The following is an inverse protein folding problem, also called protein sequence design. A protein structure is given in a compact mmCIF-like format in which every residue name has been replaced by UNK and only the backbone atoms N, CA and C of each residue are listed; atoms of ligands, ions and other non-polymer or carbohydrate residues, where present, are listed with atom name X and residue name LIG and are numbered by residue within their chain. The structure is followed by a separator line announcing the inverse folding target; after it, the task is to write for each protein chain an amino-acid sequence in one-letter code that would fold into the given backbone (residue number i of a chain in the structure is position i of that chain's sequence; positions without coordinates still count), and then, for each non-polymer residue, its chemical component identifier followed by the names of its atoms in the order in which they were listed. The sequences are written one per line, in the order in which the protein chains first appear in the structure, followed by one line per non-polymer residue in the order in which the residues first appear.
data_IF_076828020508
#
_entry.id   IF_076828020508
#
_cell.length_a   1.000
_cell.length_b   1.000
_cell.length_c   1.000
_cell.angle_alpha   90.00
_cell.angle_beta   90.00
_cell.angle_gamma   90.00
#
_symmetry.space_group_name_H-M   'P 1'
#
loop_
_entity.id
_entity.type
_entity.pdbx_description
1 polymer ?
#
# COMPACT_ATOMS: atom_id res chain seq x y z
N UNK A 1 24.56 -7.95 -9.61
CA UNK A 1 24.17 -8.97 -9.12
C UNK A 1 23.57 -8.45 -7.78
N UNK A 2 23.27 -10.03 -7.66
CA UNK A 2 21.65 -9.89 -6.22
C UNK A 2 22.83 -10.23 -4.69
N UNK A 3 21.94 -10.65 -3.92
CA UNK A 3 22.78 -10.53 -2.41
C UNK A 3 21.84 -10.88 -1.87
N UNK A 4 21.42 -11.86 -0.80
CA UNK A 4 20.43 -12.45 0.36
C UNK A 4 20.76 -11.69 1.94
N UNK A 5 20.45 -10.66 2.27
CA UNK A 5 20.92 -10.58 3.50
C UNK A 5 20.26 -11.06 4.19
N UNK A 6 20.60 -11.88 5.45
CA UNK A 6 19.49 -12.84 6.44
C UNK A 6 19.63 -11.79 7.58
N UNK A 7 18.58 -11.13 8.27
CA UNK A 7 18.55 -10.31 9.49
C UNK A 7 17.67 -11.71 10.42
N UNK A 8 18.07 -11.69 11.62
CA UNK A 8 17.26 -12.63 12.29
C UNK A 8 17.15 -11.45 13.53
N UNK A 9 15.93 -10.99 14.03
CA UNK A 9 15.15 -10.59 14.81
C UNK A 9 14.51 -11.27 16.03
N UNK A 10 15.19 -11.80 16.91
CA UNK A 10 14.08 -12.12 18.72
C UNK A 10 13.36 -11.08 19.13
N UNK A 11 12.56 -11.61 19.33
CA UNK A 11 11.50 -10.96 20.52
C UNK A 11 11.49 -11.95 21.42
N UNK A 12 10.55 -11.23 22.50
CA UNK A 12 9.91 -12.39 24.05
C UNK A 12 9.43 -13.46 23.45
N UNK A 13 8.74 -13.61 22.33
CA UNK A 13 7.55 -14.71 22.37
C UNK A 13 7.83 -15.06 20.94
N UNK A 14 8.46 -14.63 19.96
CA UNK A 14 8.83 -15.35 18.19
C UNK A 14 10.23 -14.83 17.94
N UNK A 15 10.51 -15.31 16.95
CA UNK A 15 12.17 -15.37 15.99
C UNK A 15 11.49 -15.03 14.80
N UNK A 16 11.86 -13.74 14.56
CA UNK A 16 11.81 -13.20 12.93
C UNK A 16 13.12 -13.31 12.21
N UNK A 17 13.02 -14.52 11.06
CA UNK A 17 13.98 -14.74 9.70
C UNK A 17 13.52 -13.91 9.22
N UNK A 18 13.92 -12.45 8.80
CA UNK A 18 13.89 -11.60 7.49
C UNK A 18 14.83 -11.83 6.72
N UNK A 19 14.41 -12.41 5.19
CA UNK A 19 15.68 -12.90 4.60
C UNK A 19 15.43 -11.85 3.20
N UNK A 20 16.12 -10.59 2.91
CA UNK A 20 16.04 -9.32 2.34
C UNK A 20 17.12 -10.12 0.89
N UNK A 21 16.36 -9.74 -0.17
CA UNK A 21 16.52 -10.05 -1.24
C UNK A 21 17.00 -8.91 -1.44
N UNK A 22 18.63 -8.22 -1.96
CA UNK A 22 18.70 -6.70 -2.25
C UNK A 22 19.59 -6.74 -3.57
N UNK A 23 19.21 -5.92 -4.44
CA UNK A 23 19.43 -5.90 -5.56
C UNK A 23 20.15 -4.06 -5.46
N UNK A 24 21.83 -4.71 -6.20
CA UNK A 24 23.04 -3.48 -5.56
C UNK A 24 22.64 -3.39 -7.07
N UNK A 25 22.58 -2.09 -6.91
CA UNK A 25 22.55 -0.55 -7.53
C UNK A 25 24.47 -0.10 -7.27
N UNK A 26 24.63 0.26 -8.56
CA UNK A 26 26.60 0.84 -8.21
C UNK A 26 26.00 2.38 -8.21
N UNK A 27 25.88 2.50 -6.79
CA UNK A 27 26.01 3.99 -6.40
C UNK A 27 26.47 3.80 -4.74
N UNK A 28 27.95 4.43 -4.99
CA UNK A 28 28.80 4.71 -3.26
C UNK A 28 27.94 5.73 -2.65
N UNK A 29 26.68 5.61 -1.43
CA UNK A 29 26.83 6.46 -1.12
C UNK A 29 26.72 5.82 0.19
N UNK A 30 27.35 5.99 1.57
CA UNK A 30 27.37 5.66 2.69
C UNK A 30 26.04 5.55 3.85
N UNK A 31 26.16 4.23 3.88
CA UNK A 31 24.44 4.18 4.61
C UNK A 31 23.35 4.54 4.32
N UNK A 32 22.90 4.57 3.26
CA UNK A 32 21.33 4.45 3.03
C UNK A 32 21.34 3.64 2.08
N UNK A 33 21.05 2.25 2.20
CA UNK A 33 20.51 1.78 0.61
C UNK A 33 19.12 1.93 0.54
N UNK A 34 18.61 2.40 -0.70
CA UNK A 34 17.38 2.65 -0.97
C UNK A 34 16.51 1.23 -1.59
N UNK A 35 16.00 0.49 -0.89
CA UNK A 35 14.97 -0.82 -1.37
C UNK A 35 14.23 0.22 -2.45
N UNK A 36 14.55 -0.15 -3.77
CA UNK A 36 13.87 -0.25 -4.98
C UNK A 36 13.27 -1.70 -5.34
N UNK A 37 12.11 -2.45 -5.39
CA UNK A 37 11.30 -3.33 -5.56
C UNK A 37 10.46 -3.55 -6.41
N UNK A 38 10.58 -2.89 -7.41
CA UNK A 38 9.31 -3.29 -8.68
C UNK A 38 9.47 -4.93 -9.18
N UNK A 39 10.70 -5.27 -9.07
CA UNK A 39 10.70 -6.79 -9.95
C UNK A 39 10.95 -8.29 -9.31
N UNK A 40 11.37 -7.98 -8.14
CA UNK A 40 10.72 -9.45 -7.19
C UNK A 40 10.15 -9.14 -5.71
N UNK A 41 9.77 -9.86 -5.01
CA UNK A 41 9.67 -10.41 -3.78
C UNK A 41 10.78 -10.15 -3.02
N UNK A 42 10.60 -10.02 -1.64
CA UNK A 42 11.60 -10.26 -0.57
C UNK A 42 10.18 -11.49 0.52
N UNK A 43 11.44 -12.40 0.87
CA UNK A 43 9.98 -13.04 1.49
C UNK A 43 10.92 -13.29 3.14
N UNK A 44 9.62 -13.32 4.09
CA UNK A 44 9.52 -12.84 5.42
C UNK A 44 9.56 -14.46 6.06
N UNK A 45 10.29 -14.99 6.64
CA UNK A 45 10.05 -16.07 7.48
C UNK A 45 10.13 -16.04 9.15
N UNK A 46 8.39 -16.24 9.43
CA UNK A 46 8.30 -16.02 11.37
C UNK A 46 8.14 -17.64 11.49
N UNK A 47 8.77 -17.64 12.79
CA UNK A 47 8.73 -18.72 13.27
C UNK A 47 8.12 -18.61 14.91
N UNK A 48 7.09 -19.17 15.58
CA UNK A 48 6.97 -18.87 17.04
C UNK A 48 7.96 -19.85 17.78
N UNK A 49 8.23 -19.78 19.04
CA UNK A 49 8.96 -20.44 19.95
C UNK A 49 8.75 -22.06 20.15
N UNK A 50 7.53 -21.96 19.88
CA UNK A 50 6.31 -23.00 19.97
C UNK A 50 6.68 -24.00 19.21
N UNK A 51 7.29 -23.98 17.49
CA UNK A 51 7.75 -24.74 17.14
C UNK A 51 6.25 -24.95 15.61
N UNK A 52 5.18 -23.97 16.44
CA UNK A 52 3.97 -24.68 15.04
C UNK A 52 4.05 -23.26 14.70
N UNK A 53 3.00 -22.92 13.45
CA UNK A 53 3.28 -22.01 12.35
C UNK A 53 4.62 -21.38 12.03
N UNK A 54 4.80 -21.56 10.27
CA UNK A 54 5.62 -21.24 9.73
C UNK A 54 4.63 -20.48 8.93
N UNK A 55 4.68 -19.03 8.66
CA UNK A 55 4.09 -18.63 7.72
C UNK A 55 4.63 -18.60 7.05
N UNK A 56 4.48 -17.77 5.56
CA UNK A 56 5.65 -17.56 4.74
C UNK A 56 4.46 -16.18 4.46
N UNK A 57 5.19 -15.36 4.42
CA UNK A 57 4.87 -13.84 4.08
C UNK A 57 5.41 -13.45 2.46
N UNK A 58 5.26 -12.86 1.34
CA UNK A 58 5.81 -12.22 0.46
C UNK A 58 5.76 -10.42 0.30
N UNK A 59 6.59 -9.94 0.83
CA UNK A 59 6.79 -8.96 0.99
C UNK A 59 7.57 -8.15 0.05
N UNK A 60 6.56 -7.12 -0.66
CA UNK A 60 7.26 -6.36 -1.55
C UNK A 60 7.24 -5.23 -0.93
N UNK A 61 8.36 -4.04 -2.18
CA UNK A 61 8.60 -2.80 -1.53
C UNK A 61 8.34 -1.65 -2.85
N UNK A 62 7.26 -1.07 -2.79
CA UNK A 62 7.06 -0.35 -3.79
C UNK A 62 6.90 1.22 -3.22
N UNK A 63 7.90 2.19 -3.88
CA UNK A 63 7.26 3.82 -3.83
C UNK A 63 7.89 3.75 -2.57
N UNK A 64 8.83 2.60 -1.81
CA UNK A 64 9.10 3.48 -0.53
C UNK A 64 8.54 2.70 0.90
N UNK A 65 7.04 2.25 0.49
CA UNK A 65 6.55 1.55 1.28
C UNK A 65 6.41 0.12 1.47
N UNK A 66 6.12 -0.75 2.33
CA UNK A 66 6.08 -2.21 2.84
C UNK A 66 4.83 -2.65 2.27
N UNK A 67 4.67 -3.49 1.42
CA UNK A 67 3.51 -4.39 1.04
C UNK A 67 3.70 -6.19 1.19
N UNK A 68 2.49 -6.38 1.88
CA UNK A 68 2.10 -7.92 1.75
C UNK A 68 1.39 -8.48 0.51
N UNK A 69 1.80 -9.26 -0.01
CA UNK A 69 1.05 -9.85 -1.60
C UNK A 69 -0.48 -11.01 -0.83
N UNK A 70 -1.21 -10.56 -1.47
CA UNK A 70 -2.44 -11.77 -1.56
C UNK A 70 -2.91 -11.90 -2.69
N UNK A 71 -3.82 -12.69 -2.84
CA UNK A 71 -3.80 -13.31 -4.04
C UNK A 71 -3.68 -12.62 -5.36
N UNK A 72 -4.35 -11.46 -5.59
CA UNK A 72 -4.33 -10.49 -6.62
C UNK A 72 -4.05 -8.72 -6.29
N UNK A 73 -3.56 -8.89 -4.63
CA UNK A 73 -3.08 -7.34 -4.51
C UNK A 73 -1.93 -7.55 -4.06
N UNK A 74 -1.31 -6.48 -3.51
CA UNK A 74 -0.34 -6.07 -3.02
C UNK A 74 -1.18 -5.19 -1.40
N UNK A 75 -0.82 -5.15 -0.29
CA UNK A 75 -1.44 -4.67 0.70
C UNK A 75 -0.23 -3.96 1.70
N UNK A 76 -0.90 -2.68 1.74
CA UNK A 76 0.51 -2.24 2.71
C UNK A 76 0.48 -2.37 4.01
N UNK A 77 1.57 -2.84 4.53
CA UNK A 77 1.89 -3.90 5.74
C UNK A 77 2.01 -3.11 7.09
N UNK A 78 2.20 -1.74 7.28
CA UNK A 78 2.14 -0.95 8.01
C UNK A 78 2.16 0.33 7.89
N UNK A 79 0.75 0.88 8.13
CA UNK A 79 0.48 2.26 8.26
C UNK A 79 1.50 3.24 9.00
N UNK A 80 2.97 3.61 8.60
CA UNK A 80 3.35 4.74 9.81
C UNK A 80 2.20 5.57 9.53
N UNK A 81 2.01 6.47 10.08
CA UNK A 81 1.24 7.18 9.77
C UNK A 81 1.30 8.57 9.33
N UNK A 82 2.68 8.97 8.89
CA UNK A 82 3.69 9.56 7.88
C UNK A 82 3.33 9.35 6.84
N UNK A 83 3.13 7.96 6.63
CA UNK A 83 2.55 7.78 4.96
C UNK A 83 1.16 7.64 5.08
N UNK A 84 0.37 7.55 5.75
CA UNK A 84 -1.01 7.45 5.68
C UNK A 84 -1.08 8.83 4.27
N UNK A 85 -2.29 8.46 2.97
CA UNK A 85 -2.68 9.57 1.89
C UNK A 85 -1.53 9.65 1.36
N UNK A 86 -0.22 9.06 1.62
CA UNK A 86 0.75 9.61 0.35
C UNK A 86 1.04 7.98 -0.23
N UNK A 87 1.41 6.92 0.30
CA UNK A 87 0.86 5.47 -0.40
C UNK A 87 -0.34 4.81 -0.60
N UNK A 88 -0.24 4.54 -2.18
CA UNK A 88 -1.78 3.88 -2.23
C UNK A 88 -1.46 2.45 -0.79
N UNK A 89 -2.95 2.03 -0.05
CA UNK A 89 -3.18 1.49 0.45
C UNK A 89 -2.81 -0.17 -0.13
N UNK A 90 -3.62 -0.33 -1.14
CA UNK A 90 -3.96 -1.30 -2.37
C UNK A 90 -3.24 -1.55 -3.75
N UNK A 91 -3.00 -2.06 -4.17
CA UNK A 91 -2.12 -1.91 -5.49
C UNK A 91 -2.72 -3.39 -5.95
N UNK A 92 -3.45 -3.50 -7.14
CA UNK A 92 -3.66 -4.60 -7.52
C UNK A 92 -3.03 -5.13 -8.97
N UNK A 93 -2.86 -6.21 -9.21
CA UNK A 93 -2.36 -6.66 -10.39
C UNK A 93 -2.48 -5.68 -11.63
N UNK A 94 -3.26 -5.54 -12.29
CA UNK A 94 -3.68 -4.85 -13.31
C UNK A 94 -3.30 -3.77 -12.81
N UNK A 95 -2.83 -2.86 -11.53
CA UNK A 95 -1.81 -1.66 -11.66
C UNK A 95 -2.94 -0.63 -10.80
N UNK A 96 -4.00 -1.01 -10.81
CA UNK A 96 -5.30 -0.57 -10.04
C UNK A 96 -4.74 0.19 -8.63
N UNK A 97 -5.09 1.10 -8.11
CA UNK A 97 -4.13 1.57 -6.77
C UNK A 97 -5.51 2.28 -6.17
N UNK A 98 -5.52 2.07 -4.78
CA UNK A 98 -6.45 2.63 -4.21
C UNK A 98 -5.61 2.85 -2.95
N UNK A 99 -6.82 3.72 -2.01
CA UNK A 99 -6.09 4.42 -1.10
C UNK A 99 -7.62 4.87 0.22
N UNK A 100 -7.27 3.78 1.29
CA UNK A 100 -8.21 4.23 2.55
C UNK A 100 -7.44 4.42 3.61
N UNK A 101 -8.21 5.28 4.15
CA UNK A 101 -7.95 5.65 5.73
C UNK A 101 -8.81 4.83 6.13
N UNK A 102 -8.26 4.61 7.78
CA UNK A 102 -9.11 4.38 8.66
C UNK A 102 -10.12 5.26 9.41
N UNK A 103 -11.44 4.66 9.48
CA UNK A 103 -12.55 5.51 10.30
C UNK A 103 -12.06 5.19 11.49
N UNK A 104 -12.06 6.69 12.22
CA UNK A 104 -11.42 6.33 13.93
C UNK A 104 -13.16 6.78 14.55
N UNK A 105 -13.19 5.72 15.07
CA UNK A 105 -14.35 5.42 15.74
C UNK A 105 -14.42 4.32 17.07
N UNK A 106 -14.67 4.44 17.84
CA UNK A 106 -14.19 3.90 19.07
C UNK A 106 -15.20 2.07 19.15
N UNK A 107 -15.99 2.28 18.09
CA UNK A 107 -16.85 0.97 18.26
C UNK A 107 -16.59 0.07 16.70
N UNK A 108 -16.51 1.35 15.77
CA UNK A 108 -16.39 0.11 14.54
C UNK A 108 -14.65 0.40 13.59
N UNK A 109 -13.89 -1.14 13.19
CA UNK A 109 -12.93 -0.88 12.64
C UNK A 109 -13.18 -0.98 11.29
N UNK A 110 -13.72 0.32 10.59
CA UNK A 110 -14.16 0.49 9.18
C UNK A 110 -13.14 0.95 8.05
N UNK A 111 -12.49 0.41 6.89
CA UNK A 111 -11.87 1.86 6.09
C UNK A 111 -12.56 2.16 5.27
N UNK A 112 -12.15 3.13 4.79
CA UNK A 112 -13.55 3.98 3.57
C UNK A 112 -12.47 4.67 2.65
N UNK A 113 -12.50 4.59 1.30
CA UNK A 113 -11.89 5.57 0.35
C UNK A 113 -11.50 7.09 0.56
N UNK A 114 -10.49 7.23 0.73
CA UNK A 114 -9.79 8.64 1.08
C UNK A 114 -8.17 9.25 0.86
N UNK A 115 -8.30 9.81 -0.32
CA UNK A 115 -6.48 10.68 -0.52
C UNK A 115 -7.08 12.37 -0.39
N UNK A 116 -6.11 12.88 0.23
CA UNK A 116 -6.41 14.80 0.63
C UNK A 116 -5.66 15.56 -1.16
N UNK A 117 -4.93 14.73 -1.45
CA UNK A 117 -4.27 15.74 -2.38
C UNK A 117 -4.03 14.89 -3.67
N UNK A 118 -5.20 14.16 -4.16
CA UNK A 118 -5.79 13.34 -5.37
C UNK A 118 -6.44 12.41 -5.15
N UNK A 119 -7.10 11.34 -6.48
CA UNK A 119 -7.77 10.09 -6.69
C UNK A 119 -7.58 9.55 -5.31
N UNK A 120 -8.66 8.93 -4.97
CA UNK A 120 -8.58 7.54 -3.61
C UNK A 120 -8.77 6.86 -4.41
N UNK A 121 -9.24 6.45 -6.17
CA UNK A 121 -8.95 5.65 -6.43
C UNK A 121 -8.63 5.67 -8.36
N UNK A 122 -7.72 5.36 -8.37
CA UNK A 122 -7.05 5.12 -10.14
C UNK A 122 -6.58 3.95 -10.59
N UNK A 123 -7.43 3.77 -11.37
CA UNK A 123 -7.78 2.14 -12.65
C UNK A 123 -6.67 2.30 -13.21
N UNK A 124 -6.38 1.00 -14.00
CA UNK A 124 -5.17 0.96 -14.76
C UNK A 124 -4.89 0.97 -16.43
N UNK A 125 -6.33 1.68 -16.29
CA UNK A 125 -6.90 2.64 -17.96
C UNK A 125 -7.06 3.80 -17.76
N UNK A 126 -6.56 4.74 -16.62
CA UNK A 126 -6.27 5.99 -16.47
C UNK A 126 -7.60 6.55 -15.89
N UNK A 127 -8.42 5.87 -15.44
CA UNK A 127 -10.27 6.19 -15.02
C UNK A 127 -9.58 7.07 -13.20
N UNK A 128 -10.37 7.58 -12.46
CA UNK A 128 -10.43 8.14 -11.52
C UNK A 128 -11.22 8.57 -10.80
N UNK A 129 -11.08 8.61 -9.82
CA UNK A 129 -12.37 8.36 -8.58
C UNK A 129 -11.62 9.34 -7.13
N UNK A 130 -12.50 10.38 -6.80
CA UNK A 130 -12.21 11.01 -5.53
C UNK A 130 -12.86 11.12 -4.92
N UNK A 131 -12.54 10.33 -3.44
CA UNK A 131 -12.95 10.19 -2.33
C UNK A 131 -12.43 10.94 -1.17
N UNK A 132 -13.64 11.47 -0.63
CA UNK A 132 -13.02 12.32 1.10
C UNK A 132 -14.31 11.62 1.95
N UNK A 133 -13.48 11.18 3.38
CA UNK A 133 -13.99 10.18 4.34
C UNK A 133 -15.45 9.54 3.56
N UNK A 134 -14.85 8.91 2.49
CA UNK A 134 -15.59 7.50 2.11
C UNK A 134 -16.88 8.06 1.18
N UNK A 135 -16.69 9.51 0.96
CA UNK A 135 -17.56 10.12 0.08
C UNK A 135 -17.62 10.50 -1.21
N UNK A 136 -17.71 10.71 -2.27
CA UNK A 136 -17.43 11.17 -3.44
C UNK A 136 -17.64 12.78 -3.30
N UNK A 137 -16.16 12.75 -3.56
CA UNK A 137 -15.91 14.75 -3.71
C UNK A 137 -14.65 15.16 -4.13
N UNK A 138 -14.88 16.21 -4.88
CA UNK A 138 -13.73 16.90 -5.15
C UNK A 138 -14.11 18.65 -5.39
N UNK A 139 -13.27 19.34 -4.52
CA UNK A 139 -13.29 20.81 -4.37
C UNK A 139 -13.48 21.37 -6.28
N UNK A 140 -12.46 21.37 -7.04
CA UNK A 140 -12.04 22.19 -7.84
C UNK A 140 -12.25 21.12 -9.01
N UNK A 141 -13.46 20.26 -9.61
CA UNK A 141 -13.64 19.51 -10.73
C UNK A 141 -14.65 18.51 -10.46
N UNK A 142 -14.41 17.16 -11.88
CA UNK A 142 -15.24 15.94 -11.13
C UNK A 142 -14.95 15.10 -10.83
N UNK A 143 -15.40 14.59 -9.59
CA UNK A 143 -15.10 13.79 -8.60
C UNK A 143 -15.24 12.10 -9.62
N UNK A 144 -15.64 12.25 -10.12
CA UNK A 144 -15.25 10.65 -11.11
C UNK A 144 -14.86 10.64 -12.67
N UNK A 145 -13.81 10.10 -13.27
CA UNK A 145 -13.39 10.60 -14.74
C UNK A 145 -13.41 8.94 -14.98
N UNK A 146 -13.90 9.28 -16.31
CA UNK A 146 -13.75 7.70 -16.78
C UNK A 146 -13.78 8.16 -18.16
N UNK A 147 -13.01 7.54 -18.59
CA UNK A 147 -12.17 8.37 -20.11
C UNK A 147 -12.58 9.77 -20.39
N UNK A 148 -13.83 9.91 -21.00
CA UNK A 148 -14.52 11.41 -21.73
C UNK A 148 -15.46 11.68 -20.82
N UNK A 149 -16.16 10.71 -19.98
CA UNK A 149 -17.05 11.54 -18.88
C UNK A 149 -16.61 11.57 -17.46
N UNK A 150 -17.54 12.69 -17.25
CA UNK A 150 -17.31 13.25 -15.60
C UNK A 150 -18.52 13.22 -15.33
N UNK A 151 -18.40 13.28 -14.01
CA UNK A 151 -19.52 12.98 -12.47
C UNK A 151 -19.13 14.14 -11.48
N UNK A 152 -19.84 15.23 -11.27
CA UNK A 152 -19.88 15.95 -10.21
C UNK A 152 -20.71 15.37 -8.67
N UNK A 153 -19.74 15.57 -7.75
CA UNK A 153 -20.61 15.61 -6.44
C UNK A 153 -20.27 16.25 -5.47
N UNK A 154 -21.20 17.02 -4.98
CA UNK A 154 -21.02 17.73 -3.32
C UNK A 154 -21.17 17.17 -2.07
N UNK A 155 -20.20 16.93 -1.55
CA UNK A 155 -20.89 16.17 0.00
C UNK A 155 -20.99 14.44 -0.48
N UNK A 156 -20.80 14.26 -1.19
CA UNK A 156 -21.18 12.42 -1.47
C UNK A 156 -22.79 12.59 -2.50
N UNK A 157 -23.37 13.36 -2.83
CA UNK A 157 -24.71 13.03 -3.15
C UNK A 157 -24.20 13.71 -4.72
N UNK A 158 -25.16 13.28 -5.58
CA UNK A 158 -24.18 13.27 -7.46
C UNK A 158 -25.59 14.26 -7.37
N UNK A 159 -24.68 15.52 -8.65
CA UNK A 159 -25.21 16.48 -9.32
C UNK A 159 -25.12 16.08 -10.65
N UNK A 160 -26.47 16.40 -10.93
CA UNK A 160 -27.45 16.14 -11.94
C UNK A 160 -27.36 17.68 -13.07
N UNK A 161 -26.89 17.98 -13.75
CA UNK A 161 -26.73 19.27 -14.31
C UNK A 161 -27.64 18.32 -15.68
#
# INVERSE_FOLDING_TARGET
MYYVTRTKVVSDDSIFEKYIVVERWHVVFKNRAKLHRLRKPAFCRYSEKSGKVKTFCEIWYVFGGCYVKKQNCLILSSINRDLENKLPTVIYENGTKEWWRHKDTAWERKRELHRDNGPAVEYSNGDKEWWFFGKRHRLDGPAVVYGNKQYFYELGEFIND
#
